data_IF_664671624419
#
_entry.id   IF_664671624419
#
_cell.length_a   1.000
_cell.length_b   1.000
_cell.length_c   1.000
_cell.angle_alpha   90.00
_cell.angle_beta   90.00
_cell.angle_gamma   90.00
#
_symmetry.space_group_name_H-M   'P 1'
#
loop_
_entity.id
_entity.type
_entity.pdbx_description
1 polymer ?
#
# COMPACT_ATOMS: atom_id res chain seq x y z
N UNK A 1 16.17 8.03 12.99
CA UNK A 1 14.34 8.19 12.30
C UNK A 1 14.58 8.14 10.94
N UNK A 2 13.98 7.19 10.25
CA UNK A 2 13.93 8.07 8.64
C UNK A 2 12.66 8.11 8.10
N UNK A 3 12.30 8.65 7.49
CA UNK A 3 11.06 9.54 6.64
C UNK A 3 10.69 7.74 6.29
N UNK A 4 8.74 8.39 6.10
CA UNK A 4 8.59 7.40 5.34
C UNK A 4 8.61 6.84 4.37
N UNK A 5 9.15 8.04 2.92
CA UNK A 5 9.41 8.03 1.61
C UNK A 5 10.29 7.07 1.49
N UNK A 6 11.68 7.38 2.87
CA UNK A 6 13.52 6.27 2.36
C UNK A 6 13.03 4.78 2.62
N UNK A 7 11.97 4.54 3.55
CA UNK A 7 11.56 3.64 4.11
C UNK A 7 10.61 2.67 3.12
N UNK A 8 9.68 3.13 2.19
CA UNK A 8 8.80 2.81 1.51
C UNK A 8 8.36 3.89 0.01
N UNK A 9 9.22 3.53 -0.81
CA UNK A 9 9.13 4.67 -2.11
C UNK A 9 7.81 4.22 -2.88
N UNK A 10 7.16 3.22 -2.78
CA UNK A 10 5.98 2.87 -3.50
C UNK A 10 4.88 3.85 -2.39
N UNK A 11 4.40 4.92 -2.92
CA UNK A 11 3.09 5.63 -2.49
C UNK A 11 1.98 4.72 -1.79
N UNK A 12 1.93 3.94 -2.66
CA UNK A 12 0.38 3.13 -2.17
C UNK A 12 0.83 2.42 -1.19
N UNK A 13 1.78 1.63 -1.17
CA UNK A 13 2.24 0.71 0.32
C UNK A 13 2.82 2.27 1.63
N UNK A 14 2.95 3.20 1.05
CA UNK A 14 3.59 4.25 1.95
C UNK A 14 2.07 4.60 2.82
N UNK A 15 1.05 4.50 1.57
CA UNK A 15 -0.39 5.21 2.30
C UNK A 15 -0.99 4.12 3.60
N UNK A 16 -0.78 3.06 2.63
CA UNK A 16 -0.87 1.73 3.70
C UNK A 16 -0.35 1.66 5.16
N UNK A 17 0.94 1.80 4.95
CA UNK A 17 1.91 1.86 6.09
C UNK A 17 1.32 2.94 7.08
N UNK A 18 0.98 4.19 6.72
CA UNK A 18 0.98 5.33 7.08
C UNK A 18 -0.98 4.99 7.98
N UNK A 19 -1.76 4.40 7.12
CA UNK A 19 -3.23 3.86 8.17
C UNK A 19 -2.89 3.36 8.93
N UNK A 20 -2.29 2.00 8.96
CA UNK A 20 -1.71 1.31 10.04
C UNK A 20 -1.13 1.84 11.04
N UNK A 21 -0.02 2.95 11.29
CA UNK A 21 0.52 3.62 11.77
C UNK A 21 -0.52 4.64 12.69
N UNK A 22 -1.75 4.99 12.01
CA UNK A 22 -2.56 5.78 12.62
C UNK A 22 -3.64 4.87 13.04
N UNK A 23 -3.65 3.62 12.89
CA UNK A 23 -4.81 2.29 13.63
C UNK A 23 -3.91 2.21 15.21
N UNK A 24 -2.73 2.21 14.93
CA UNK A 24 -1.79 2.17 16.26
C UNK A 24 -1.45 3.20 17.07
N UNK A 25 -2.19 4.34 16.50
CA UNK A 25 -2.17 5.83 17.73
C UNK A 25 -0.41 6.21 17.69
N UNK A 26 0.02 5.92 16.22
CA UNK A 26 1.04 6.62 16.75
C UNK A 26 1.52 7.75 16.23
N UNK A 27 -0.05 8.13 14.76
CA UNK A 27 -0.07 9.09 14.15
C UNK A 27 -1.73 9.36 14.51
N UNK A 28 -2.40 10.43 14.37
CA UNK A 28 -3.50 10.67 14.77
C UNK A 28 -4.16 11.51 13.66
N UNK A 29 -5.35 10.96 13.02
CA UNK A 29 -6.10 11.45 12.02
C UNK A 29 -5.84 12.76 11.35
N UNK A 30 -6.30 13.83 12.51
CA UNK A 30 -6.63 15.21 12.87
C UNK A 30 -4.64 15.45 12.54
N UNK A 31 -3.55 14.82 12.93
CA UNK A 31 -2.36 15.46 12.48
C UNK A 31 -2.72 15.12 11.41
N UNK A 32 -2.71 14.34 10.71
CA UNK A 32 -2.80 14.13 8.81
C UNK A 32 -3.33 15.49 8.36
N UNK A 33 -5.18 15.96 9.11
CA UNK A 33 -5.48 16.89 8.52
C UNK A 33 -5.01 18.29 8.43
N UNK A 34 -4.32 18.04 9.97
CA UNK A 34 -3.68 19.63 10.62
C UNK A 34 -2.31 19.75 9.36
N UNK A 35 -1.84 18.57 8.90
CA UNK A 35 -0.47 19.31 8.40
C UNK A 35 -0.69 19.43 6.51
N UNK A 36 -1.86 19.00 6.18
CA UNK A 36 -2.95 19.00 5.01
C UNK A 36 -3.17 20.61 5.00
N UNK A 37 -4.01 20.96 5.91
CA UNK A 37 -4.54 22.04 5.71
C UNK A 37 -4.31 23.90 5.05
N UNK A 38 -3.33 23.52 4.98
CA UNK A 38 -3.02 25.07 3.95
C UNK A 38 -2.83 24.62 3.08
N UNK A 39 -3.12 23.31 2.43
CA UNK A 39 -2.75 22.94 0.79
C UNK A 39 -4.39 23.24 0.38
N UNK A 40 -5.61 23.14 1.24
CA UNK A 40 -6.85 23.75 0.73
C UNK A 40 -7.33 24.58 0.13
N UNK A 41 -5.94 25.93 0.41
CA UNK A 41 -6.17 27.45 -0.37
C UNK A 41 -5.34 27.68 -1.57
N UNK A 42 -4.06 26.10 -1.60
CA UNK A 42 -3.10 26.50 -2.48
C UNK A 42 -3.43 26.66 -3.52
N UNK A 43 -3.69 27.77 -4.66
CA UNK A 43 -3.80 27.57 -5.84
C UNK A 43 -2.46 27.37 -6.49
N UNK A 44 -2.59 26.53 -8.08
CA UNK A 44 -1.57 25.86 -8.94
C UNK A 44 -1.50 26.93 -10.01
N UNK A 45 -0.45 27.62 -10.77
CA UNK A 45 -0.49 28.08 -11.65
C UNK A 45 -1.02 26.69 -12.98
N UNK A 46 -1.11 27.74 -13.91
CA UNK A 46 -1.70 27.12 -14.93
C UNK A 46 -0.70 26.68 -15.86
N UNK A 47 0.34 27.15 -15.54
CA UNK A 47 1.62 26.86 -16.23
C UNK A 47 2.26 25.11 -15.74
N UNK A 48 1.72 25.07 -14.66
CA UNK A 48 2.14 23.65 -13.57
C UNK A 48 0.63 22.63 -14.10
N UNK A 49 -0.49 22.99 -14.35
CA UNK A 49 -1.82 22.45 -14.88
C UNK A 49 -1.35 21.98 -16.48
N UNK A 50 -1.61 20.54 -16.65
CA UNK A 50 -1.88 19.99 -18.32
C UNK A 50 -3.15 20.62 -18.62
N UNK A 51 -3.71 20.54 -20.05
CA UNK A 51 -5.01 21.37 -19.91
C UNK A 51 -6.20 20.77 -19.54
N UNK A 52 -6.54 19.89 -18.43
CA UNK A 52 -7.53 18.82 -17.97
C UNK A 52 -7.34 19.37 -16.56
N UNK A 53 -9.25 19.45 -15.83
CA UNK A 53 -9.06 19.68 -14.49
C UNK A 53 -8.85 18.70 -13.52
N UNK A 54 -8.41 17.93 -13.89
CA UNK A 54 -7.94 16.32 -12.83
C UNK A 54 -6.76 17.03 -12.44
N UNK A 55 -5.74 17.40 -13.08
CA UNK A 55 -4.67 18.24 -12.94
C UNK A 55 -4.25 18.90 -11.87
N UNK A 56 -5.30 19.71 -10.96
CA UNK A 56 -5.51 20.41 -9.40
C UNK A 56 -5.09 19.42 -8.53
N UNK A 57 -6.21 18.71 -8.16
CA UNK A 57 -6.62 17.44 -7.63
C UNK A 57 -5.57 16.84 -7.12
N UNK A 58 -4.53 16.23 -8.24
CA UNK A 58 -3.55 15.77 -8.95
C UNK A 58 -2.41 16.01 -8.04
N UNK A 59 -2.20 17.49 -8.26
CA UNK A 59 -0.79 18.27 -8.18
C UNK A 59 -1.67 18.62 -6.04
N UNK A 60 -2.67 18.61 -5.83
CA UNK A 60 -2.80 18.44 -3.92
C UNK A 60 -2.59 17.29 -4.25
N UNK A 61 -2.82 16.48 -4.13
CA UNK A 61 -3.01 15.35 -3.60
C UNK A 61 -1.46 14.89 -3.51
N UNK A 62 -0.56 15.14 -4.65
CA UNK A 62 0.87 14.75 -5.28
C UNK A 62 1.44 15.73 -4.17
N UNK A 63 1.71 16.91 -3.77
CA UNK A 63 2.09 17.53 -2.82
C UNK A 63 1.49 17.34 -1.31
N UNK A 64 0.30 16.90 -0.85
CA UNK A 64 -0.01 15.98 0.33
C UNK A 64 0.80 14.58 0.39
N UNK A 65 0.98 14.09 -0.24
CA UNK A 65 1.54 12.41 -0.67
C UNK A 65 3.04 13.01 -0.06
N UNK A 66 3.73 14.19 -0.67
CA UNK A 66 5.10 14.21 -0.45
C UNK A 66 5.28 15.09 1.00
N UNK A 67 4.10 15.74 1.41
CA UNK A 67 4.33 16.25 3.02
C UNK A 67 4.05 14.99 3.96
N UNK A 68 3.00 13.97 3.83
CA UNK A 68 2.73 12.81 4.86
C UNK A 68 4.35 11.72 4.15
N UNK A 69 5.05 11.76 2.71
CA UNK A 69 5.81 11.24 3.26
C UNK A 69 7.31 11.32 3.67
N UNK A 70 7.38 12.75 4.43
CA UNK A 70 8.65 13.40 5.44
C UNK A 70 8.15 12.72 6.84
N UNK A 71 7.05 12.13 6.97
CA UNK A 71 7.21 12.00 8.41
C UNK A 71 7.82 11.00 9.13
N UNK A 72 8.41 11.23 10.35
CA UNK A 72 9.65 10.58 11.11
C UNK A 72 8.92 9.08 11.84
N UNK A 73 9.12 7.70 11.29
CA UNK A 73 8.82 6.60 11.81
C UNK A 73 9.76 5.85 12.51
N UNK A 74 9.71 5.63 13.87
CA UNK A 74 10.92 4.75 14.50
C UNK A 74 10.54 2.95 14.05
N UNK A 75 11.30 2.59 13.88
CA UNK A 75 11.71 0.86 13.48
C UNK A 75 10.78 -0.16 14.61
N UNK A 76 10.90 0.51 15.82
CA UNK A 76 9.73 -0.37 16.49
C UNK A 76 8.46 -0.10 16.50
N UNK A 77 7.86 1.26 15.96
CA UNK A 77 6.52 1.44 15.28
C UNK A 77 6.04 0.29 14.39
N UNK A 78 7.10 -0.10 13.00
CA UNK A 78 7.00 -0.57 12.06
C UNK A 78 6.76 -1.90 12.72
N UNK A 79 6.85 -2.46 13.51
CA UNK A 79 7.23 -4.02 14.23
C UNK A 79 5.85 -4.33 14.46
N UNK A 80 5.20 -3.13 15.10
CA UNK A 80 3.60 -3.21 15.71
C UNK A 80 2.50 -3.43 14.80
N UNK A 81 3.14 -3.18 13.26
CA UNK A 81 2.24 -3.66 12.03
C UNK A 81 2.15 -5.20 11.73
N UNK A 82 0.76 -5.86 12.15
CA UNK A 82 0.78 -7.47 11.68
C UNK A 82 -0.34 -7.50 10.86
N UNK A 83 -0.55 -6.59 9.95
CA UNK A 83 -1.79 -6.68 9.04
C UNK A 83 -1.93 -5.08 8.16
N UNK A 84 -1.69 -5.11 6.84
CA UNK A 84 -2.10 -4.39 5.67
C UNK A 84 -3.25 -4.77 5.22
N UNK A 85 -3.77 -3.97 4.77
CA UNK A 85 -4.91 -3.89 4.27
C UNK A 85 -4.92 -2.84 2.70
N UNK A 86 -5.22 -3.28 1.73
CA UNK A 86 -5.75 -2.58 0.45
C UNK A 86 -6.70 -2.17 -0.23
N UNK A 87 -7.78 -2.69 0.37
CA UNK A 87 -9.01 -3.02 0.20
C UNK A 87 -10.19 -1.13 -0.52
N UNK A 88 -9.41 -0.33 -0.12
CA UNK A 88 -10.03 0.73 -0.57
C UNK A 88 -10.39 1.48 0.41
N UNK A 89 -10.66 1.05 1.36
CA UNK A 89 -11.64 1.10 2.78
C UNK A 89 -10.56 2.30 3.60
N UNK A 90 -9.27 2.17 3.26
CA UNK A 90 -8.54 2.79 4.48
C UNK A 90 -8.90 4.16 4.72
N UNK A 91 -9.09 4.77 5.98
CA UNK A 91 -9.38 5.54 6.19
C UNK A 91 -8.57 6.70 6.06
N UNK A 92 -7.24 6.72 5.98
CA UNK A 92 -6.08 7.71 5.43
C UNK A 92 -6.41 8.19 4.21
N UNK A 93 -6.79 7.28 3.20
CA UNK A 93 -7.45 8.43 2.01
C UNK A 93 -8.65 9.30 2.31
N UNK A 94 -9.65 9.16 3.01
CA UNK A 94 -10.36 10.03 3.16
C UNK A 94 -10.35 10.89 4.48
N UNK A 95 -8.76 10.95 5.02
CA UNK A 95 -7.74 12.34 5.98
C UNK A 95 -7.30 12.83 4.98
N UNK A 96 -6.86 12.29 3.89
CA UNK A 96 -6.19 12.74 2.98
C UNK A 96 -6.75 13.91 2.04
N UNK A 97 -7.97 13.44 1.39
CA UNK A 97 -9.08 13.73 0.51
C UNK A 97 -9.49 15.42 1.21
N UNK A 98 -9.99 14.67 2.81
CA UNK A 98 -10.47 15.68 3.51
C UNK A 98 -9.71 16.73 3.79
N UNK A 99 -8.43 16.64 3.86
CA UNK A 99 -7.16 17.36 4.33
C UNK A 99 -7.07 18.47 3.42
N UNK A 100 -7.16 18.17 2.22
CA UNK A 100 -6.89 18.78 1.06
C UNK A 100 -8.47 19.40 0.12
N UNK A 101 -9.59 19.39 0.37
CA UNK A 101 -10.65 19.38 0.21
C UNK A 101 -11.05 18.69 -1.43
N UNK A 102 -10.22 17.50 -1.84
CA UNK A 102 -10.70 16.60 -2.97
C UNK A 102 -11.42 15.56 -2.86
N UNK A 103 -12.59 15.41 -3.56
CA UNK A 103 -13.33 13.78 -3.28
C UNK A 103 -13.16 13.25 -4.41
N UNK A 104 -12.39 12.09 -4.15
CA UNK A 104 -11.87 10.64 -5.44
C UNK A 104 -12.45 9.81 -5.08
N UNK A 105 -13.20 9.38 -3.96
CA UNK A 105 -13.52 8.38 -3.50
C UNK A 105 -12.85 7.41 -2.70
N UNK A 106 -11.65 7.69 -2.94
CA UNK A 106 -10.55 6.30 -2.89
C UNK A 106 -10.55 5.87 -3.87
N UNK A 107 -10.66 6.04 -4.95
CA UNK A 107 -10.49 5.14 -6.19
C UNK A 107 -9.46 5.34 -7.32
N UNK A 108 -8.26 6.60 -6.51
CA UNK A 108 -7.19 7.28 -7.54
C UNK A 108 -6.15 6.08 -7.66
N UNK A 109 -5.18 6.13 -9.11
CA UNK A 109 -4.06 6.07 -9.74
C UNK A 109 -2.79 5.60 -8.52
N UNK A 110 -2.59 7.14 -7.21
CA UNK A 110 -1.92 7.24 -6.95
C UNK A 110 -2.00 6.30 -5.66
N UNK A 111 -3.52 5.83 -5.16
CA UNK A 111 -3.30 4.87 -4.03
C UNK A 111 -2.75 3.18 -4.49
N UNK A 112 -2.51 3.27 -5.82
CA UNK A 112 -2.17 1.95 -6.09
C UNK A 112 -1.12 1.84 -5.57
N UNK A 113 -0.63 0.35 -5.41
CA UNK A 113 0.59 -0.64 -5.12
C UNK A 113 1.14 -0.77 -6.04
N UNK A 114 2.25 0.00 -6.73
CA UNK A 114 2.97 -0.77 -7.68
C UNK A 114 4.12 -1.44 -7.05
N UNK A 115 5.37 -1.06 -6.01
CA UNK A 115 6.22 -1.89 -5.93
C UNK A 115 5.74 -2.46 -4.10
N UNK A 116 6.47 -3.14 -3.89
CA UNK A 116 6.63 -4.27 -2.65
C UNK A 116 8.29 -3.38 -1.56
N UNK A 117 8.65 -2.42 -2.21
CA UNK A 117 9.75 -2.44 -1.86
C UNK A 117 9.56 -1.92 -0.26
N UNK A 118 10.57 -2.09 0.56
CA UNK A 118 10.36 -1.56 2.34
C UNK A 118 9.18 -2.52 2.94
N UNK A 119 8.86 -2.95 2.50
CA UNK A 119 7.53 -4.08 3.13
C UNK A 119 8.41 -5.52 3.85
N UNK A 120 9.93 -5.79 3.80
CA UNK A 120 10.76 -6.20 4.84
C UNK A 120 10.86 -5.64 5.81
N UNK A 121 10.60 -3.97 6.35
CA UNK A 121 10.55 -3.64 7.36
C UNK A 121 9.52 -3.93 8.40
N UNK A 122 8.62 -4.63 7.98
CA UNK A 122 7.33 -5.09 8.78
C UNK A 122 7.54 -6.19 9.26
N UNK A 123 8.30 -6.86 9.92
CA UNK A 123 8.91 -8.48 10.13
C UNK A 123 7.50 -9.08 11.06
N UNK A 124 6.59 -7.79 11.44
CA UNK A 124 5.92 -8.94 12.14
C UNK A 124 4.40 -9.03 11.35
N UNK A 125 4.70 -8.67 10.06
CA UNK A 125 3.68 -8.62 9.34
C UNK A 125 3.07 -10.39 9.03
N UNK A 126 1.69 -10.89 9.15
CA UNK A 126 0.89 -11.96 9.37
C UNK A 126 -0.10 -11.81 8.39
N UNK A 127 -0.95 -10.61 7.99
CA UNK A 127 -1.82 -10.42 6.99
C UNK A 127 -1.52 -9.22 6.04
N UNK A 128 -1.34 -9.62 4.42
CA UNK A 128 -1.25 -9.20 3.51
C UNK A 128 -2.42 -9.26 2.67
N UNK A 129 -3.04 -7.91 2.42
CA UNK A 129 -4.50 -7.75 1.77
C UNK A 129 -4.08 -7.00 0.59
N UNK A 130 -4.09 -7.29 -0.82
CA UNK A 130 -3.55 -6.68 -2.04
C UNK A 130 -4.91 -6.43 -3.07
N UNK A 131 -5.65 -6.50 -2.53
CA UNK A 131 -7.46 -6.29 -2.75
C UNK A 131 -7.91 -4.85 -3.24
N UNK A 132 -6.80 -5.00 -4.71
CA UNK A 132 -7.50 -4.28 -5.78
C UNK A 132 -7.67 -2.77 -5.86
N UNK A 133 -6.95 -1.87 -5.05
CA UNK A 133 -7.14 -0.31 -5.58
C UNK A 133 -5.93 0.31 -6.36
N UNK A 134 -7.10 -0.44 -8.01
CA UNK A 134 -5.61 -0.46 -9.16
C UNK A 134 -5.69 -2.21 -9.79
N UNK A 135 -6.36 -2.84 -10.93
CA UNK A 135 -5.87 -3.31 -11.50
C UNK A 135 -4.76 -2.56 -12.06
N UNK A 136 -3.38 -3.35 -11.77
CA UNK A 136 -2.22 -3.42 -12.33
C UNK A 136 -2.23 -3.55 -13.86
N UNK A 137 -2.68 -2.95 -14.53
CA UNK A 137 -3.07 -3.67 -16.26
C UNK A 137 -1.85 -3.76 -16.44
N UNK A 138 -0.98 -3.30 -16.39
CA UNK A 138 0.43 -3.70 -16.86
C UNK A 138 1.88 -4.06 -16.42
N UNK A 139 1.73 -3.71 -15.06
CA UNK A 139 3.01 -3.66 -14.39
C UNK A 139 2.76 -5.44 -13.24
N UNK A 140 4.05 -5.91 -13.43
CA UNK A 140 4.02 -7.10 -12.83
C UNK A 140 4.53 -7.13 -10.82
N UNK A 141 3.69 -7.21 -10.37
CA UNK A 141 4.24 -6.56 -8.74
C UNK A 141 4.68 -8.52 -8.54
N UNK A 142 6.49 -8.00 -8.22
CA UNK A 142 7.17 -8.79 -7.63
C UNK A 142 6.65 -9.09 -6.36
N UNK A 143 6.53 -10.87 -5.99
CA UNK A 143 6.52 -10.85 -4.98
C UNK A 143 7.61 -11.61 -3.78
N UNK A 144 8.90 -11.68 -4.81
CA UNK A 144 10.15 -12.32 -4.20
C UNK A 144 10.48 -11.16 -2.70
N UNK A 145 10.11 -10.48 -2.38
CA UNK A 145 10.21 -9.47 -1.12
C UNK A 145 9.44 -10.21 0.02
N UNK A 146 8.83 -10.44 -0.50
CA UNK A 146 7.96 -11.31 0.56
C UNK A 146 8.64 -12.35 1.74
N UNK A 147 9.63 -13.23 0.63
CA UNK A 147 10.39 -14.06 1.68
C UNK A 147 11.06 -13.80 3.12
N UNK A 148 11.15 -12.22 3.37
CA UNK A 148 11.32 -11.84 4.58
C UNK A 148 10.24 -11.98 5.50
N UNK A 149 9.22 -12.47 5.43
CA UNK A 149 8.30 -12.49 6.19
C UNK A 149 7.80 -13.84 6.44
N UNK A 150 8.65 -14.59 7.76
CA UNK A 150 8.21 -15.62 7.86
C UNK A 150 7.07 -16.09 8.70
N UNK A 151 6.40 -15.07 9.32
CA UNK A 151 5.14 -15.40 10.18
C UNK A 151 4.01 -14.44 9.15
N UNK A 152 3.86 -14.49 7.68
CA UNK A 152 3.26 -14.28 6.78
C UNK A 152 2.37 -15.55 6.71
N UNK A 153 0.50 -15.34 6.78
CA UNK A 153 -0.25 -16.03 7.18
C UNK A 153 -1.26 -16.43 6.13
N UNK A 154 -1.43 -15.00 6.03
CA UNK A 154 -2.27 -14.43 4.67
C UNK A 154 -2.38 -14.11 3.51
N UNK A 155 -2.37 -14.34 2.74
CA UNK A 155 -2.08 -13.27 1.49
C UNK A 155 -3.34 -13.72 0.49
N UNK A 156 -3.84 -11.82 0.02
CA UNK A 156 -4.51 -11.92 -0.76
C UNK A 156 -3.86 -11.37 -2.16
N UNK A 157 -4.03 -11.48 -3.33
CA UNK A 157 -3.48 -10.92 -4.50
C UNK A 157 -4.58 -10.35 -5.23
N UNK A 158 -4.16 -9.83 -6.19
CA UNK A 158 -4.83 -8.92 -7.35
C UNK A 158 -4.45 -8.82 -8.65
N UNK A 159 -4.65 -8.86 -9.84
CA UNK A 159 -3.88 -8.21 -10.87
C UNK A 159 -2.76 -9.10 -11.23
N UNK A 160 -1.21 -8.89 -11.94
CA UNK A 160 -0.41 -9.28 -12.48
C UNK A 160 0.62 -9.33 -11.11
N UNK A 161 1.14 -10.77 -10.64
CA UNK A 161 2.56 -11.15 -10.00
C UNK A 161 3.03 -12.07 -10.21
N UNK A 162 4.51 -11.66 -10.13
CA UNK A 162 6.04 -12.42 -10.24
C UNK A 162 6.11 -12.58 -9.35
N UNK A 163 7.36 -13.88 -9.77
CA UNK A 163 7.72 -14.71 -8.90
C UNK A 163 6.99 -15.47 -7.87
N UNK A 164 6.31 -15.88 -8.06
CA UNK A 164 5.37 -16.56 -7.10
C UNK A 164 5.88 -17.85 -6.53
N UNK A 165 6.99 -18.34 -7.16
CA UNK A 165 7.62 -19.47 -6.80
C UNK A 165 8.25 -19.22 -5.59
N UNK A 166 8.60 -17.57 -4.74
CA UNK A 166 9.22 -17.61 -3.74
C UNK A 166 7.91 -17.26 -2.58
N UNK A 167 6.53 -17.58 -2.74
CA UNK A 167 6.07 -17.78 -1.96
C UNK A 167 6.61 -19.12 -1.06
N UNK A 168 6.82 -20.06 -1.65
CA UNK A 168 7.39 -21.37 -0.89
C UNK A 168 8.00 -21.01 0.30
N UNK A 169 9.06 -20.34 0.40
CA UNK A 169 9.60 -19.50 1.68
C UNK A 169 8.72 -19.30 2.85
N UNK A 170 7.67 -19.45 2.25
CA UNK A 170 6.01 -18.49 3.05
C UNK A 170 6.45 -20.10 4.44
N UNK A 171 6.86 -19.92 5.47
CA UNK A 171 6.72 -21.34 6.35
C UNK A 171 5.64 -21.46 6.78
N UNK A 172 4.62 -20.15 7.63
CA UNK A 172 3.97 -20.24 8.01
C UNK A 172 2.07 -19.22 7.26
N UNK A 173 2.21 -19.48 5.85
CA UNK A 173 1.35 -19.24 4.96
C UNK A 173 0.18 -20.28 4.93
N UNK A 174 -0.77 -19.92 5.32
CA UNK A 174 -2.40 -20.89 5.55
C UNK A 174 -3.44 -20.81 4.43
N UNK A 175 -3.40 -19.02 4.09
CA UNK A 175 -4.26 -18.93 3.33
C UNK A 175 -3.78 -18.11 2.08
N UNK A 176 -3.78 -18.26 0.81
CA UNK A 176 -3.97 -17.49 -0.32
C UNK A 176 -5.02 -17.42 -1.43
N UNK A 177 -5.54 -16.18 -0.96
CA UNK A 177 -6.54 -15.89 -2.20
C UNK A 177 -6.10 -14.96 -3.47
N UNK A 178 -6.81 -15.29 -4.01
CA UNK A 178 -6.40 -15.22 -6.03
C UNK A 178 -7.66 -14.59 -6.47
N UNK A 179 -7.92 -13.11 -5.69
CA UNK A 179 -9.07 -12.80 -6.56
C UNK A 179 -8.65 -12.03 -8.05
N UNK A 180 -9.20 -12.47 -8.97
CA UNK A 180 -8.58 -11.90 -10.32
C UNK A 180 -7.02 -11.86 -10.56
N UNK A 181 -6.29 -12.75 -9.76
CA UNK A 181 -4.58 -12.67 -10.05
C UNK A 181 -4.02 -13.41 -10.93
N UNK A 182 -3.66 -13.41 -11.72
CA UNK A 182 -2.59 -13.36 -12.89
C UNK A 182 -1.04 -13.62 -12.63
N UNK A 183 -0.63 -15.22 -12.77
CA UNK A 183 0.97 -15.44 -11.38
C UNK A 183 1.63 -15.86 -13.09
N UNK A 184 3.08 -15.32 -12.79
CA UNK A 184 3.63 -15.96 -13.73
C UNK A 184 4.41 -17.52 -13.27
N UNK A 185 3.98 -18.08 -12.84
CA UNK A 185 4.25 -19.45 -12.74
C UNK A 185 2.90 -20.02 -11.96
N UNK A 186 1.88 -20.83 -12.73
CA UNK A 186 0.88 -21.23 -11.77
C UNK A 186 1.22 -22.22 -10.85
N UNK A 187 2.42 -23.21 -11.77
CA UNK A 187 2.74 -24.58 -11.00
C UNK A 187 3.39 -24.31 -9.34
N UNK A 188 3.73 -23.27 -9.61
CA UNK A 188 4.10 -22.68 -8.03
C UNK A 188 2.65 -22.77 -7.11
N UNK A 189 1.74 -23.12 -7.23
CA UNK A 189 0.32 -23.36 -6.97
C UNK A 189 0.44 -24.47 -6.04
N UNK A 190 1.05 -25.51 -6.77
CA UNK A 190 0.92 -27.30 -6.22
C UNK A 190 1.64 -27.21 -5.17
N UNK A 191 3.27 -26.55 -5.38
CA UNK A 191 3.71 -26.98 -3.91
C UNK A 191 3.23 -26.08 -2.74
N UNK A 192 2.57 -24.91 -2.82
CA UNK A 192 1.70 -24.27 -1.63
C UNK A 192 1.08 -25.18 -1.44
N UNK A 193 -0.28 -26.34 -1.93
CA UNK A 193 -1.08 -26.95 -1.84
C UNK A 193 -0.76 -28.18 -0.80
N UNK A 194 0.65 -28.27 -1.44
CA UNK A 194 1.29 -30.10 -1.01
C UNK A 194 1.73 -29.14 0.70
N UNK A 195 2.19 -28.11 0.66
CA UNK A 195 2.72 -27.49 2.11
C UNK A 195 1.02 -27.38 3.05
N UNK A 196 -0.46 -27.85 2.69
CA UNK A 196 -1.23 -27.71 3.16
C UNK A 196 -2.05 -25.76 3.14
N UNK A 197 -1.27 -25.06 2.34
CA UNK A 197 -2.09 -23.99 1.83
C UNK A 197 -3.54 -23.90 1.38
N UNK A 198 -4.37 -23.16 2.08
CA UNK A 198 -5.67 -23.14 1.24
C UNK A 198 -5.77 -22.01 0.23
N UNK A 199 -5.83 -22.36 -1.07
CA UNK A 199 -5.99 -21.57 -2.29
C UNK A 199 -7.28 -21.55 -2.61
N UNK A 200 -8.16 -20.37 -2.51
CA UNK A 200 -9.14 -19.90 -3.06
C UNK A 200 -9.21 -18.82 -4.28
N UNK A 201 -10.10 -19.01 -4.98
CA UNK A 201 -9.88 -18.05 -6.56
C UNK A 201 -11.84 -17.52 -6.44
#
# INVERSE_FOLDING_TARGET
MATLRELFPDTGLLLGVLNQLIELGVYSGEAVETALSDLVDKTYDAEELEEDEDDEEFLKARDAIARLSEWQVAEADLRRIEALDFDGGNPVYMSLEGGIDIDTGGEEDWYQVMSLDGVQRLSNLKRLNLDGHGYRDYEWLDLAVLEAHPALESLLLTGRCKSVASLDQLESLKELKLLGAQLDDESALDALKTKGVTITR
#
